data_IF_846428956168
#
_entry.id   IF_846428956168
#
_cell.length_a   1.000
_cell.length_b   1.000
_cell.length_c   1.000
_cell.angle_alpha   90.00
_cell.angle_beta   90.00
_cell.angle_gamma   90.00
#
_symmetry.space_group_name_H-M   'P 1'
#
loop_
_entity.id
_entity.type
_entity.pdbx_description
1 polymer ?
#
# COMPACT_ATOMS: atom_id res chain seq x y z
N UNK A 1 -13.23 14.30 6.49
CA UNK A 1 -12.00 13.86 6.45
C UNK A 1 -11.28 14.40 4.94
N UNK A 2 -12.02 15.62 4.55
CA UNK A 2 -12.52 16.36 3.31
C UNK A 2 -11.54 17.03 2.97
N UNK A 3 -10.73 18.16 3.99
CA UNK A 3 -10.07 19.21 3.71
C UNK A 3 -8.95 19.41 3.21
N UNK A 4 -8.19 18.05 3.33
CA UNK A 4 -7.12 18.17 2.54
C UNK A 4 -6.61 17.25 1.06
N UNK A 5 -7.73 16.83 0.53
CA UNK A 5 -7.63 15.98 -1.03
C UNK A 5 -8.13 17.28 -1.59
N UNK A 6 -8.17 18.56 -1.93
CA UNK A 6 -8.54 19.03 -3.12
C UNK A 6 -7.55 20.14 -3.62
N UNK A 7 -7.77 20.90 -4.82
CA UNK A 7 -6.29 21.08 -6.26
C UNK A 7 -6.03 22.17 -4.92
N UNK A 8 -6.66 23.13 -4.07
CA UNK A 8 -6.28 24.47 -2.98
C UNK A 8 -4.79 23.84 -2.15
N UNK A 9 -5.31 22.80 -1.77
CA UNK A 9 -4.00 21.98 -0.76
C UNK A 9 -3.61 21.59 -1.55
N UNK A 10 -3.31 20.64 -2.43
CA UNK A 10 -1.93 20.36 -3.49
C UNK A 10 -1.34 21.51 -4.12
N UNK A 11 -2.00 22.49 -4.55
CA UNK A 11 -1.45 23.73 -4.76
C UNK A 11 -0.24 24.09 -4.00
N UNK A 12 -0.54 24.92 -2.78
CA UNK A 12 -0.13 25.41 -1.63
C UNK A 12 1.10 24.51 -1.16
N UNK A 13 0.87 23.14 -0.50
CA UNK A 13 1.28 22.14 0.22
C UNK A 13 2.48 21.30 -0.64
N UNK A 14 2.04 21.11 -1.65
CA UNK A 14 2.34 19.44 -2.48
C UNK A 14 3.53 19.10 -2.34
N UNK A 15 4.77 20.87 -3.46
CA UNK A 15 6.12 20.38 -3.15
C UNK A 15 6.80 19.98 -1.81
N UNK A 16 5.99 20.83 -0.59
CA UNK A 16 6.67 20.59 0.68
C UNK A 16 6.50 18.97 1.10
N UNK A 17 5.10 18.93 0.61
CA UNK A 17 5.00 17.37 1.40
C UNK A 17 5.77 16.45 0.21
N UNK A 18 5.93 16.38 -0.49
CA UNK A 18 6.87 15.50 -1.77
C UNK A 18 8.47 15.77 -0.74
N UNK A 19 8.60 16.38 -1.00
CA UNK A 19 10.10 16.96 -0.60
C UNK A 19 10.41 16.45 0.96
N UNK A 20 9.19 15.92 1.73
CA UNK A 20 9.12 15.22 3.19
C UNK A 20 8.98 13.71 3.25
N UNK A 21 8.07 13.21 1.70
CA UNK A 21 7.82 12.20 1.68
C UNK A 21 9.26 11.77 1.09
N UNK A 22 9.93 12.15 -0.11
CA UNK A 22 11.37 11.69 -0.44
C UNK A 22 12.29 10.91 0.43
N UNK A 23 12.52 11.81 1.95
CA UNK A 23 13.28 11.81 3.15
C UNK A 23 13.51 10.41 3.57
N UNK A 24 12.18 9.46 3.97
CA UNK A 24 12.03 8.92 4.02
C UNK A 24 11.57 7.50 3.48
N UNK A 25 11.97 7.30 2.17
CA UNK A 25 11.90 6.46 1.44
C UNK A 25 13.02 6.03 0.96
N UNK A 26 13.38 4.78 0.84
CA UNK A 26 14.22 3.58 0.13
C UNK A 26 13.92 2.75 -0.79
N UNK A 27 14.50 2.57 -1.90
CA UNK A 27 15.17 1.38 -2.24
C UNK A 27 14.74 0.55 -2.25
N UNK A 28 14.05 -0.83 -1.91
CA UNK A 28 14.57 -2.11 -1.07
C UNK A 28 15.56 -2.45 -2.72
N UNK A 29 17.04 -2.86 -1.71
CA UNK A 29 17.52 -3.99 -2.36
C UNK A 29 17.63 -5.18 -2.55
N UNK A 30 16.66 -5.60 -1.53
CA UNK A 30 16.93 -7.40 -1.31
C UNK A 30 15.56 -7.93 -1.62
N UNK A 31 15.01 -7.53 -2.43
CA UNK A 31 13.61 -8.37 -3.18
C UNK A 31 13.32 -8.28 -4.64
N UNK A 32 12.73 -9.14 -5.28
CA UNK A 32 12.44 -8.97 -6.63
C UNK A 32 11.46 -8.23 -6.55
N UNK A 33 10.50 -7.18 -5.47
CA UNK A 33 9.44 -6.68 -5.71
C UNK A 33 9.61 -4.83 -6.21
N UNK A 34 10.90 -4.98 -6.58
CA UNK A 34 11.14 -3.04 -6.99
C UNK A 34 10.56 -2.14 -5.53
N UNK A 35 9.90 -2.68 -4.48
CA UNK A 35 9.63 -1.99 -4.07
C UNK A 35 10.26 -0.46 -3.03
N UNK A 36 9.37 0.67 -3.14
CA UNK A 36 10.33 2.24 -2.84
C UNK A 36 9.52 1.84 -1.19
N UNK A 37 10.31 1.89 0.44
CA UNK A 37 9.73 1.48 1.40
C UNK A 37 9.94 2.83 2.59
N UNK A 38 8.95 3.11 2.73
CA UNK A 38 9.20 3.97 4.41
C UNK A 38 9.71 3.34 5.10
N UNK A 39 10.29 4.18 5.95
CA UNK A 39 11.51 4.38 7.18
C UNK A 39 10.94 4.93 8.57
N UNK A 40 9.90 5.69 8.41
CA UNK A 40 9.49 6.38 9.37
C UNK A 40 8.22 5.42 9.80
N UNK A 41 7.25 6.28 10.81
CA UNK A 41 6.47 6.22 11.88
C UNK A 41 5.07 5.71 11.15
N UNK A 42 4.76 4.46 11.50
CA UNK A 42 3.58 3.97 11.20
C UNK A 42 2.30 3.65 12.09
N UNK A 43 0.77 3.82 11.32
CA UNK A 43 -0.23 3.29 12.04
C UNK A 43 0.11 2.05 12.97
N UNK A 44 -1.04 1.70 13.57
CA UNK A 44 -1.14 0.14 14.58
C UNK A 44 -1.51 -0.57 12.99
N UNK A 45 -2.00 -0.58 12.24
CA UNK A 45 -2.64 -1.39 11.36
C UNK A 45 -1.20 -2.09 10.32
N UNK A 46 0.03 -0.92 10.30
CA UNK A 46 1.09 -1.20 10.11
C UNK A 46 1.54 -0.41 8.53
N UNK A 47 0.55 0.63 8.67
CA UNK A 47 0.30 1.75 7.34
C UNK A 47 1.70 3.29 7.85
N UNK A 48 2.56 3.35 6.93
CA UNK A 48 2.95 4.97 6.79
C UNK A 48 2.01 5.49 7.32
N UNK A 49 2.52 6.82 8.01
CA UNK A 49 1.77 8.05 8.84
C UNK A 49 3.16 9.27 8.50
N UNK A 50 2.62 10.52 8.17
CA UNK A 50 3.06 11.83 8.26
C UNK A 50 2.07 12.55 9.04
N UNK A 51 2.81 13.23 10.42
CA UNK A 51 2.15 13.60 11.24
C UNK A 51 2.50 15.37 10.54
N UNK A 52 1.38 16.07 10.60
CA UNK A 52 1.70 17.50 9.87
C UNK A 52 0.85 18.59 10.65
N UNK A 53 1.19 19.67 10.74
CA UNK A 53 0.35 20.94 11.44
C UNK A 53 -0.17 21.98 10.36
N UNK A 54 -1.06 22.01 10.12
CA UNK A 54 -1.64 23.14 8.79
C UNK A 54 -2.75 24.08 9.10
N UNK A 55 -2.53 25.07 9.63
CA UNK A 55 -3.17 26.46 9.84
C UNK A 55 -3.92 26.04 11.07
N UNK A 56 -2.64 25.60 12.02
CA UNK A 56 -2.83 25.19 13.59
C UNK A 56 -2.99 23.91 14.04
N UNK A 57 -4.13 23.61 13.19
CA UNK A 57 -4.53 22.15 13.18
C UNK A 57 -3.46 20.84 12.67
N UNK A 58 -3.23 19.38 13.83
CA UNK A 58 -2.56 18.43 13.44
C UNK A 58 -2.88 17.38 12.76
N UNK A 59 -2.33 16.97 11.84
CA UNK A 59 -3.00 15.71 10.91
C UNK A 59 -2.27 14.49 10.70
N UNK A 60 -2.90 13.50 11.36
CA UNK A 60 -1.83 12.42 10.63
C UNK A 60 -2.08 11.98 9.26
N UNK A 61 -1.44 12.33 8.41
CA UNK A 61 -1.72 11.61 7.14
C UNK A 61 -0.81 10.21 6.38
N UNK A 62 -1.85 9.44 6.01
CA UNK A 62 -1.55 8.07 5.45
C UNK A 62 -0.59 8.83 4.14
N UNK A 63 0.08 7.91 4.20
CA UNK A 63 1.65 8.69 3.06
C UNK A 63 1.09 8.00 1.71
N UNK A 64 0.96 6.60 1.26
CA UNK A 64 0.61 5.98 0.14
C UNK A 64 -0.92 6.86 -0.08
N UNK A 65 -1.87 6.94 0.40
CA UNK A 65 -2.56 7.89 -0.23
C UNK A 65 -2.71 9.82 -0.25
N UNK A 66 -1.76 9.73 0.55
CA UNK A 66 -1.14 11.54 0.14
C UNK A 66 -0.15 11.31 -1.03
N UNK A 67 1.08 9.99 -1.21
CA UNK A 67 1.60 10.52 -2.25
C UNK A 67 0.93 9.97 -3.43
N UNK A 68 -0.09 8.97 -3.59
CA UNK A 68 -1.11 8.97 -4.60
C UNK A 68 -1.30 10.39 -4.89
N UNK A 69 -2.27 11.26 -4.33
CA UNK A 69 -2.81 12.14 -4.69
C UNK A 69 -2.08 13.32 -5.02
N UNK A 70 -0.88 12.99 -4.39
CA UNK A 70 0.08 14.63 -4.79
C UNK A 70 0.75 14.10 -6.51
N UNK A 71 1.06 12.96 -7.05
CA UNK A 71 1.51 12.32 -7.93
C UNK A 71 0.82 11.94 -9.01
N UNK A 72 -0.77 11.67 -8.63
CA UNK A 72 -1.72 11.41 -10.17
C UNK A 72 -2.61 13.04 -10.35
N UNK A 73 -2.66 12.85 -11.53
CA UNK A 73 -3.35 14.29 -12.11
C UNK A 73 -4.99 14.60 -11.51
N UNK A 74 -4.89 13.73 -10.74
CA UNK A 74 -6.56 13.80 -9.86
C UNK A 74 -6.17 14.84 -9.21
N UNK A 75 -7.89 15.86 -9.15
CA UNK A 75 -7.75 17.07 -8.51
C UNK A 75 -8.38 16.72 -6.74
N UNK A 76 -8.92 15.92 -6.94
CA UNK A 76 -9.37 15.31 -5.36
C UNK A 76 -9.71 13.82 -5.24
N UNK A 77 -9.54 13.23 -4.17
CA UNK A 77 -9.83 11.68 -3.91
C UNK A 77 -10.77 11.23 -3.49
N UNK A 78 -12.00 10.66 -3.46
CA UNK A 78 -13.09 10.28 -3.28
C UNK A 78 -13.21 9.42 -2.23
N UNK A 79 -13.75 9.58 -1.11
CA UNK A 79 -13.66 8.47 0.36
C UNK A 79 -13.99 7.79 0.12
N UNK A 80 -15.09 7.04 -0.33
CA UNK A 80 -15.58 5.90 -1.29
C UNK A 80 -14.42 4.79 -1.64
N UNK A 81 -13.28 5.52 -2.35
CA UNK A 81 -12.07 4.60 -3.09
C UNK A 81 -10.94 4.39 -2.22
N UNK A 82 -10.51 3.57 -2.30
CA UNK A 82 -8.91 3.11 -1.38
C UNK A 82 -7.59 3.35 -2.31
N UNK A 83 -6.17 3.25 -1.78
CA UNK A 83 -5.10 3.25 -2.11
C UNK A 83 -4.61 1.98 -2.19
N UNK A 84 -5.07 1.01 -2.75
CA UNK A 84 -4.64 -0.40 -2.28
C UNK A 84 -3.21 -0.96 -2.95
N UNK A 85 -2.45 -1.51 -2.33
CA UNK A 85 -0.82 -1.96 -2.86
C UNK A 85 -0.97 -3.11 -3.21
N UNK A 86 -0.90 -3.18 -4.36
CA UNK A 86 -0.92 -4.37 -5.62
C UNK A 86 0.44 -5.11 -5.05
N UNK A 87 1.44 -5.28 -4.94
CA UNK A 87 2.66 -5.85 -4.06
C UNK A 87 2.20 -6.16 -2.64
N UNK A 88 1.14 -6.02 -2.21
CA UNK A 88 0.78 -6.35 -0.59
C UNK A 88 1.55 -6.20 0.59
N UNK A 89 2.64 -4.80 0.39
CA UNK A 89 3.30 -4.62 1.21
C UNK A 89 3.31 -3.17 1.39
N UNK A 90 2.38 -3.55 2.60
CA UNK A 90 1.94 -1.61 3.19
C UNK A 90 2.71 -0.63 3.63
N UNK A 91 3.97 -0.59 3.52
CA UNK A 91 5.19 0.25 3.25
C UNK A 91 5.30 0.66 2.03
N UNK A 92 4.95 -0.23 0.83
CA UNK A 92 5.41 0.54 -0.33
C UNK A 92 4.95 1.68 -0.40
N UNK A 93 5.48 2.58 -1.65
CA UNK A 93 5.69 3.63 -2.09
C UNK A 93 5.70 4.12 -3.37
N UNK A 94 5.98 2.80 -4.21
CA UNK A 94 6.16 3.11 -5.55
C UNK A 94 4.64 3.02 -6.03
N UNK A 95 4.46 4.48 -6.93
CA UNK A 95 3.48 4.72 -7.72
C UNK A 95 2.76 3.81 -8.40
N UNK A 96 3.35 2.56 -9.04
CA UNK A 96 3.22 1.36 -10.22
C UNK A 96 2.94 0.18 -8.88
N UNK A 97 3.38 0.58 -7.76
CA UNK A 97 2.35 -0.83 -7.05
C UNK A 97 1.01 -0.57 -6.09
N UNK A 98 0.73 1.22 -6.41
CA UNK A 98 -0.95 1.27 -6.15
C UNK A 98 -1.85 1.50 -7.16
N UNK A 99 -2.62 1.34 -6.71
CA UNK A 99 -3.81 0.94 -6.94
C UNK A 99 -4.90 2.03 -7.00
N UNK A 100 -6.00 2.73 -7.09
CA UNK A 100 -6.88 3.59 -6.80
C UNK A 100 -8.52 2.96 -7.36
N UNK A 101 -8.92 2.45 -6.18
CA UNK A 101 -9.85 1.56 -6.68
C UNK A 101 -10.99 1.58 -5.56
N UNK A 102 -12.64 0.67 -5.46
CA UNK A 102 -13.24 0.90 -4.88
C UNK A 102 -13.03 0.14 -3.63
N UNK A 103 -13.59 0.28 -2.41
CA UNK A 103 -13.63 -0.26 -1.24
C UNK A 103 -13.50 -2.30 -1.71
N UNK A 104 -14.63 -2.50 -2.34
CA UNK A 104 -14.81 -3.88 -2.90
C UNK A 104 -13.66 -4.81 -3.69
N UNK A 105 -13.06 -4.27 -4.64
CA UNK A 105 -11.42 -4.66 -4.85
C UNK A 105 -10.73 -4.64 -4.48
N UNK A 106 -10.35 -3.59 -3.38
CA UNK A 106 -9.48 -3.87 -2.24
C UNK A 106 -9.96 -4.76 -1.01
N UNK A 107 -10.81 -5.13 -0.63
CA UNK A 107 -11.22 -6.58 0.03
C UNK A 107 -10.92 -7.10 -1.09
N UNK A 108 -10.96 -7.78 -1.98
CA UNK A 108 -10.87 -9.04 -3.07
C UNK A 108 -9.31 -8.94 -2.88
N UNK A 109 -8.53 -8.51 -2.72
CA UNK A 109 -7.28 -8.24 -3.18
C UNK A 109 -6.93 -8.99 -1.66
N UNK A 110 -7.31 -9.25 -0.65
CA UNK A 110 -7.05 -9.91 0.56
C UNK A 110 -7.05 -11.78 0.37
N UNK A 111 -8.28 -11.46 -0.43
CA UNK A 111 -8.38 -13.38 -1.06
C UNK A 111 -7.37 -13.38 -1.85
N UNK A 112 -6.55 -13.15 -2.78
CA UNK A 112 -5.35 -13.14 -3.45
C UNK A 112 -4.08 -13.58 -2.39
N UNK A 113 -3.63 -12.85 -1.46
CA UNK A 113 -3.02 -12.96 -0.42
C UNK A 113 -2.89 -14.37 -0.07
N UNK A 114 -4.36 -14.50 0.55
CA UNK A 114 -4.83 -15.82 1.46
C UNK A 114 -4.21 -16.79 0.55
N UNK A 115 -4.70 -16.74 -0.75
CA UNK A 115 -4.54 -18.12 -1.43
C UNK A 115 -3.55 -18.07 -2.33
N UNK A 116 -2.59 -17.28 -2.09
CA UNK A 116 -0.97 -16.62 -2.93
C UNK A 116 -1.11 -17.03 -4.12
N UNK A 117 -1.94 -16.91 -4.97
CA UNK A 117 -2.04 -15.90 -6.06
C UNK A 117 -3.28 -14.72 -6.34
N UNK A 118 -3.37 -14.29 -7.48
CA UNK A 118 -4.29 -13.44 -8.07
C UNK A 118 -5.69 -14.40 -9.19
N UNK A 119 -6.68 -13.57 -8.63
CA UNK A 119 -8.08 -13.68 -9.22
C UNK A 119 -8.22 -13.21 -10.43
N UNK A 120 -7.54 -11.79 -10.58
CA UNK A 120 -8.25 -10.69 -11.65
C UNK A 120 -9.02 -9.94 -10.83
N UNK A 121 -8.74 -8.57 -11.37
CA UNK A 121 -9.15 -7.47 -10.97
C UNK A 121 -10.00 -6.35 -11.81
N UNK A 122 -10.20 -7.01 -13.14
CA UNK A 122 -10.77 -5.94 -14.05
C UNK A 122 -12.07 -4.91 -13.92
N UNK A 123 -11.67 -3.59 -14.25
CA UNK A 123 -10.71 -2.85 -14.80
C UNK A 123 -9.47 -3.17 -14.19
N UNK A 124 -9.31 -3.05 -12.89
CA UNK A 124 -8.14 -2.35 -12.20
C UNK A 124 -6.58 -3.73 -12.57
N UNK A 125 -5.88 -3.09 -12.36
CA UNK A 125 -4.50 -4.06 -12.42
C UNK A 125 -4.60 -4.82 -11.47
N UNK A 126 -4.11 -6.34 -11.39
CA UNK A 126 -3.89 -7.06 -10.92
C UNK A 126 -2.89 -7.10 -10.06
N UNK A 127 -2.81 -7.65 -9.14
CA UNK A 127 -1.93 -8.23 -7.73
C UNK A 127 -0.35 -8.46 -8.31
N UNK A 128 0.70 -7.94 -7.79
CA UNK A 128 2.24 -7.88 -8.02
C UNK A 128 2.72 -9.08 -6.78
N UNK A 129 1.77 -10.30 -7.17
CA UNK A 129 2.15 -11.59 -6.15
C UNK A 129 3.18 -12.22 -6.55
N UNK A 130 4.10 -11.91 -5.95
CA UNK A 130 5.52 -12.79 -6.47
C UNK A 130 5.47 -14.52 -6.05
N UNK A 131 5.60 -14.75 -7.30
CA UNK A 131 5.26 -16.60 -7.26
C UNK A 131 6.07 -16.95 -6.38
N UNK A 132 7.02 -16.05 -5.06
CA UNK A 132 7.88 -16.95 -4.62
C UNK A 132 7.56 -17.56 -2.73
N UNK A 133 6.43 -17.74 -2.61
CA UNK A 133 5.80 -18.51 -1.53
C UNK A 133 5.14 -19.91 -2.35
N UNK A 134 5.99 -20.23 -3.11
CA UNK A 134 6.13 -21.84 -3.14
C UNK A 134 6.81 -22.59 -2.24
N UNK A 135 7.06 -21.82 -0.88
CA UNK A 135 7.58 -22.93 0.18
C UNK A 135 6.63 -23.82 0.20
N UNK A 136 6.81 -24.97 -0.02
CA UNK A 136 6.43 -26.38 -0.02
C UNK A 136 6.21 -26.42 1.77
N UNK A 137 4.64 -26.32 2.19
CA UNK A 137 4.08 -27.11 2.84
C UNK A 137 4.26 -28.66 2.53
N UNK A 138 5.33 -28.94 3.19
CA UNK A 138 5.37 -30.74 3.31
C UNK A 138 4.55 -31.20 4.56
N UNK A 139 4.19 -31.40 4.15
CA UNK A 139 2.61 -32.60 4.91
C UNK A 139 3.61 -33.22 5.49
N UNK A 140 4.00 -33.72 6.71
CA UNK A 140 4.71 -34.38 7.55
C UNK A 140 3.43 -34.80 8.30
N UNK A 141 2.84 -36.12 7.71
CA UNK A 141 1.67 -36.74 7.95
C UNK A 141 1.90 -37.89 7.03
N UNK A 142 2.37 -39.58 7.07
CA UNK A 142 2.09 -40.39 8.74
C UNK A 142 3.07 -41.19 8.33
N UNK A 143 4.40 -41.55 9.51
CA UNK A 143 4.92 -42.94 9.74
C UNK A 143 4.52 -42.87 11.12
N UNK A 144 4.40 -43.93 12.06
CA UNK A 144 4.63 -44.93 13.23
C UNK A 144 3.14 -45.32 14.20
N UNK A 145 2.22 -46.00 13.32
CA UNK A 145 1.60 -47.33 14.19
C UNK A 145 1.73 -48.84 13.48
N UNK A 146 3.22 -49.45 13.12
CA UNK A 146 2.85 -50.55 13.66
C UNK A 146 3.96 -51.14 14.35
N UNK A 147 3.20 -51.19 16.06
CA UNK A 147 4.01 -52.44 17.00
C UNK A 147 2.54 -53.06 16.54
N UNK A 148 2.08 -54.43 16.91
CA UNK A 148 1.46 -55.11 17.15
C UNK A 148 1.69 -56.40 16.94
#
# INVERSE_FOLDING_TARGET
>A
MSDIYNSSFKAFYGQKLLKSISKFRTKNSDSSSNCTVWKSGLDKDGYPILKKTFKLKRYNLRVQRLLYYLESPLEWLDPKFHVSHLCHNKQCLNLEHLSYEPAVVNSQRNTCVSEGRCFGHKPFRNCLLQASMRTTRNHFEQDERSIK
#
